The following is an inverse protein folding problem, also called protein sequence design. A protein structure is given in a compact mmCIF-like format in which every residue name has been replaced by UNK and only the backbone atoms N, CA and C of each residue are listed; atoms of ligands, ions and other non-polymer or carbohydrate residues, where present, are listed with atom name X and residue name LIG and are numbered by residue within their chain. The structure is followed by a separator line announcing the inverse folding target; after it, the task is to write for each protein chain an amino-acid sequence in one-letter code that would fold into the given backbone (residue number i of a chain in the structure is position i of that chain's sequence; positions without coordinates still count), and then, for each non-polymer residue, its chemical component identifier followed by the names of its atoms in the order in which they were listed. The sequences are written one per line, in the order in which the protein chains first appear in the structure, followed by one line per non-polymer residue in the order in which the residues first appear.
data_IF_175790437125
#
_entry.id   IF_175790437125
#
_cell.length_a   1.000
_cell.length_b   1.000
_cell.length_c   1.000
_cell.angle_alpha   90.00
_cell.angle_beta   90.00
_cell.angle_gamma   90.00
#
_symmetry.space_group_name_H-M   'P 1'
#
loop_
_entity.id
_entity.type
_entity.pdbx_description
1 polymer ?
#
# COMPACT_ATOMS: atom_id res chain seq x y z
N UNK A 1 -21.61 2.98 -20.32
CA UNK A 1 -20.93 2.80 -19.18
C UNK A 1 -19.48 3.45 -19.37
N UNK A 2 -19.38 4.53 -18.09
CA UNK A 2 -18.05 5.10 -17.89
C UNK A 2 -17.02 3.73 -17.19
N UNK A 3 -15.69 4.41 -17.57
CA UNK A 3 -14.74 3.64 -17.16
C UNK A 3 -14.41 4.38 -16.38
N UNK A 4 -14.80 3.44 -14.81
CA UNK A 4 -14.35 4.18 -13.87
C UNK A 4 -12.85 3.57 -13.14
N UNK A 5 -12.15 4.51 -12.86
CA UNK A 5 -10.94 4.25 -12.40
C UNK A 5 -10.86 3.98 -10.75
N UNK A 6 -10.78 2.71 -9.87
CA UNK A 6 -10.90 2.82 -8.71
C UNK A 6 -10.02 3.99 -8.23
N UNK A 7 -9.66 4.83 -7.21
CA UNK A 7 -9.27 5.66 -6.21
C UNK A 7 -8.77 4.76 -5.46
N UNK A 8 -7.74 3.94 -5.68
CA UNK A 8 -6.85 3.51 -4.35
C UNK A 8 -5.90 4.47 -3.26
N UNK A 9 -6.52 4.89 -2.26
CA UNK A 9 -6.08 6.72 -1.77
C UNK A 9 -5.35 6.15 -0.10
N UNK A 10 -5.15 4.45 0.24
CA UNK A 10 -4.92 3.94 1.19
C UNK A 10 -3.66 3.16 1.03
N UNK A 11 -2.87 3.38 1.71
CA UNK A 11 -1.32 2.19 2.18
C UNK A 11 -1.43 1.71 3.58
N UNK A 12 -2.23 1.30 4.24
CA UNK A 12 -2.21 1.09 5.88
C UNK A 12 -1.65 -0.42 5.45
N UNK A 13 -2.11 -1.25 4.62
CA UNK A 13 -1.42 -2.58 4.62
C UNK A 13 0.00 -2.83 4.54
N UNK A 14 1.14 -1.82 4.35
CA UNK A 14 2.32 -1.62 4.23
C UNK A 14 2.85 -2.42 2.49
N UNK A 15 3.84 -2.92 2.79
CA UNK A 15 4.43 -3.44 1.93
C UNK A 15 3.70 -4.98 1.60
N UNK A 16 3.24 -5.86 0.44
CA UNK A 16 2.48 -6.58 0.73
C UNK A 16 3.90 -7.95 0.05
N UNK A 17 3.58 -9.21 0.85
CA UNK A 17 4.49 -10.47 0.51
C UNK A 17 4.51 -10.36 -0.95
N UNK A 18 4.97 -11.05 -1.55
CA UNK A 18 5.44 -11.60 -3.54
C UNK A 18 4.33 -12.68 -3.38
N UNK A 19 4.27 -13.33 -2.35
CA UNK A 19 2.86 -14.68 -2.44
C UNK A 19 1.56 -13.83 -2.84
N UNK A 20 1.31 -12.66 -2.58
CA UNK A 20 -0.05 -12.07 -2.26
C UNK A 20 -0.16 -10.82 -3.52
N UNK A 21 1.33 -11.01 -4.68
CA UNK A 21 0.92 -10.04 -5.43
C UNK A 21 -0.27 -10.18 -6.35
N UNK A 22 -0.83 -12.06 -6.43
CA UNK A 22 -1.71 -11.98 -7.40
C UNK A 22 -3.18 -11.88 -6.73
N UNK A 23 -3.35 -12.00 -5.37
CA UNK A 23 -4.48 -12.21 -4.49
C UNK A 23 -5.28 -10.69 -4.46
N UNK A 24 -5.99 -10.37 -5.36
CA UNK A 24 -6.65 -9.40 -6.15
C UNK A 24 -7.92 -9.51 -4.97
N UNK A 25 -8.37 -10.34 -4.67
CA UNK A 25 -9.58 -10.60 -4.29
C UNK A 25 -9.38 -9.98 -2.69
N UNK A 26 -8.35 -10.09 -1.85
CA UNK A 26 -7.91 -9.91 -0.08
C UNK A 26 -8.04 -8.17 -0.27
N UNK A 27 -9.16 -7.59 0.78
CA UNK A 27 -8.93 -6.47 1.09
C UNK A 27 -7.94 -5.66 1.15
N UNK A 28 -6.58 -6.41 1.93
CA UNK A 28 -4.96 -6.13 1.83
C UNK A 28 -4.67 -5.63 0.63
N UNK A 29 -5.07 -6.05 -0.43
CA UNK A 29 -4.37 -5.71 -1.71
C UNK A 29 -5.08 -4.34 -2.29
N UNK A 30 -5.64 -4.34 -1.94
CA UNK A 30 -6.33 -2.59 -2.41
C UNK A 30 -5.76 -1.61 -1.70
N UNK A 31 -5.16 -2.02 0.08
CA UNK A 31 -4.57 -0.90 0.86
C UNK A 31 -3.10 -1.14 0.97
N UNK A 32 -2.57 -1.94 0.33
CA UNK A 32 -1.13 -2.17 0.59
C UNK A 32 -0.26 -1.71 -0.82
N UNK A 33 1.09 -2.01 -0.94
CA UNK A 33 2.09 -1.72 -1.59
C UNK A 33 3.01 -2.79 -2.17
N UNK A 34 3.20 -3.08 -3.33
CA UNK A 34 4.38 -3.65 -3.95
C UNK A 34 5.68 -3.47 -3.43
N UNK A 35 5.99 -2.66 -3.39
CA UNK A 35 7.05 -1.78 -2.82
C UNK A 35 6.95 -0.68 -1.67
N UNK A 36 7.81 -0.52 -0.61
CA UNK A 36 8.25 0.60 0.42
C UNK A 36 9.27 0.59 0.98
N UNK A 37 10.14 1.63 0.29
CA UNK A 37 11.54 1.96 0.62
C UNK A 37 11.71 3.11 1.14
N UNK A 38 13.04 2.87 2.68
CA UNK A 38 12.91 4.02 3.20
C UNK A 38 11.67 5.01 3.84
N UNK A 39 10.49 3.84 3.99
CA UNK A 39 9.05 4.72 4.49
C UNK A 39 8.50 3.83 5.34
N UNK A 40 7.69 4.67 6.17
CA UNK A 40 6.37 4.22 7.57
C UNK A 40 5.63 4.45 6.80
N UNK A 41 4.21 2.95 7.06
CA UNK A 41 3.25 3.19 6.58
C UNK A 41 2.50 3.60 8.18
N UNK A 42 1.19 4.94 7.39
CA UNK A 42 0.35 4.93 8.71
C UNK A 42 -0.74 3.83 8.71
N UNK A 43 -1.29 3.34 9.91
CA UNK A 43 -2.78 2.79 9.93
C UNK A 43 -3.45 3.63 9.79
N UNK A 44 -3.77 4.63 9.60
CA UNK A 44 -4.66 6.02 9.16
C UNK A 44 -4.89 5.70 8.09
N UNK A 45 -3.56 5.45 7.30
CA UNK A 45 -3.28 5.67 5.82
C UNK A 45 -1.86 6.72 5.77
N UNK A 46 -1.52 6.68 4.05
CA UNK A 46 -0.49 7.16 4.32
C UNK A 46 1.03 6.90 4.55
N UNK A 47 2.19 7.10 3.52
CA UNK A 47 3.18 7.08 4.55
C UNK A 47 4.41 7.84 4.08
N UNK A 48 5.27 8.15 5.29
CA UNK A 48 5.70 9.15 5.87
C UNK A 48 7.64 8.56 5.26
N UNK A 49 8.48 9.84 5.28
CA UNK A 49 10.10 8.90 4.96
C UNK A 49 10.73 8.82 6.34
N UNK A 50 10.88 7.45 6.37
CA UNK A 50 11.68 6.88 7.48
C UNK A 50 12.44 8.10 7.97
N UNK A 51 12.82 8.31 9.52
CA UNK A 51 14.11 9.17 10.01
C UNK A 51 15.18 8.61 9.68
N UNK A 52 16.20 9.55 9.31
CA UNK A 52 17.53 9.18 8.91
C UNK A 52 18.15 8.59 10.31
N UNK A 53 19.18 7.87 9.93
CA UNK A 53 20.41 7.40 11.36
C UNK A 53 21.31 8.63 10.94
N UNK A 54 21.73 9.77 11.90
CA UNK A 54 22.44 9.90 12.11
C UNK A 54 23.97 9.25 12.06
#
# INVERSE_FOLDING_TARGET
MAIQTPALNSFAAGELSPLLDGRTDLAKYYVGLKTLLNMIAYPTGGATRRGGTK
#
